data_IF_807116802430
#
_entry.id   IF_807116802430
#
_cell.length_a   1.000
_cell.length_b   1.000
_cell.length_c   1.000
_cell.angle_alpha   90.00
_cell.angle_beta   90.00
_cell.angle_gamma   90.00
#
_symmetry.space_group_name_H-M   'P 1'
#
loop_
_entity.id
_entity.type
_entity.pdbx_description
1 polymer ?
#
# COMPACT_ATOMS: atom_id res chain seq x y z
N UNK A 1 18.96 1.97 -16.23
CA UNK A 1 18.33 2.77 -15.51
C UNK A 1 19.34 3.56 -14.92
N UNK A 2 19.31 4.86 -14.89
CA UNK A 2 19.46 5.95 -14.04
C UNK A 2 19.27 6.07 -12.92
N UNK A 3 20.07 5.74 -11.75
CA UNK A 3 19.69 5.27 -10.34
C UNK A 3 19.53 6.35 -9.57
N UNK A 4 19.81 7.53 -10.51
CA UNK A 4 20.27 9.19 -9.87
C UNK A 4 18.76 9.65 -9.89
N UNK A 5 17.63 9.22 -10.35
CA UNK A 5 15.71 9.22 -10.29
C UNK A 5 14.82 8.24 -9.33
N UNK A 6 15.66 7.71 -8.40
CA UNK A 6 14.96 7.06 -7.83
C UNK A 6 16.09 6.25 -6.32
N UNK A 7 16.98 7.67 -5.92
CA UNK A 7 17.38 7.46 -4.83
C UNK A 7 17.19 7.76 -3.76
N UNK A 8 16.93 6.78 -2.86
CA UNK A 8 16.62 6.68 -1.31
C UNK A 8 17.77 6.93 -0.20
N UNK A 9 17.04 8.46 0.07
CA UNK A 9 18.03 9.26 0.98
C UNK A 9 17.50 8.73 2.37
N UNK A 10 18.48 8.16 3.29
CA UNK A 10 18.48 7.97 4.94
C UNK A 10 18.60 9.13 5.98
N UNK A 11 17.50 9.58 6.59
CA UNK A 11 17.95 10.84 6.74
C UNK A 11 18.08 10.95 8.26
N UNK A 12 17.55 9.85 8.88
CA UNK A 12 17.72 9.76 10.61
C UNK A 12 17.13 7.90 10.91
N UNK A 13 17.56 7.39 11.29
CA UNK A 13 17.70 6.36 12.34
C UNK A 13 16.82 6.42 13.77
N UNK A 14 16.15 5.92 14.28
CA UNK A 14 15.90 6.31 16.13
C UNK A 14 16.87 4.96 16.82
N UNK A 15 17.44 5.53 17.55
CA UNK A 15 18.20 5.06 18.54
C UNK A 15 17.82 3.57 19.07
N UNK A 16 16.60 3.98 19.54
CA UNK A 16 15.91 2.43 20.61
C UNK A 16 15.31 1.54 19.45
N UNK A 17 14.51 1.95 18.22
CA UNK A 17 14.38 0.64 17.44
C UNK A 17 15.12 0.76 15.88
N UNK A 18 14.28 0.17 15.40
CA UNK A 18 14.77 0.19 13.93
C UNK A 18 13.98 0.93 12.93
N UNK A 19 13.05 2.07 13.26
CA UNK A 19 12.45 2.92 12.72
C UNK A 19 13.83 3.99 11.97
N UNK A 20 13.41 4.51 10.84
CA UNK A 20 13.87 5.39 9.99
C UNK A 20 13.31 5.97 9.06
N UNK A 21 13.96 7.18 8.65
CA UNK A 21 12.74 8.65 8.26
C UNK A 21 13.66 8.75 6.97
N UNK A 22 13.31 8.74 5.60
CA UNK A 22 14.31 9.17 4.53
C UNK A 22 13.45 9.43 3.45
N UNK A 23 14.06 9.94 2.30
CA UNK A 23 13.49 11.00 0.74
C UNK A 23 13.77 9.84 0.20
N UNK A 24 12.46 9.34 -0.51
CA UNK A 24 13.10 8.62 -1.88
C UNK A 24 12.77 9.40 -3.08
N UNK A 25 13.14 9.94 -3.92
CA UNK A 25 13.44 10.47 -5.16
C UNK A 25 12.40 10.19 -6.33
N UNK A 26 12.20 10.59 -6.58
CA UNK A 26 11.12 10.12 -8.05
C UNK A 26 10.73 11.21 -9.15
N UNK A 27 10.89 10.62 -10.34
CA UNK A 27 10.45 11.95 -11.67
C UNK A 27 9.29 13.09 -10.98
N UNK A 28 8.28 12.78 -10.52
CA UNK A 28 7.12 13.26 -10.41
C UNK A 28 7.19 14.23 -8.72
N UNK A 29 8.54 13.81 -7.92
CA UNK A 29 8.46 14.37 -6.86
C UNK A 29 9.25 13.76 -5.53
N UNK A 30 9.81 13.58 -4.43
CA UNK A 30 9.78 13.79 -3.57
C UNK A 30 9.01 13.01 -2.51
N UNK A 31 9.12 11.72 -2.18
CA UNK A 31 8.53 10.58 -0.81
C UNK A 31 9.16 10.86 0.17
N UNK A 32 8.41 11.57 1.61
CA UNK A 32 9.63 11.81 2.52
C UNK A 32 8.40 10.10 3.30
N UNK A 33 9.27 9.24 4.17
CA UNK A 33 9.10 8.21 4.47
C UNK A 33 9.41 8.38 6.34
N UNK A 34 8.38 7.70 6.99
CA UNK A 34 7.30 6.38 6.60
C UNK A 34 6.18 7.27 6.08
N UNK A 35 5.75 6.31 4.96
CA UNK A 35 4.15 6.82 4.06
C UNK A 35 3.28 6.23 3.99
N UNK A 36 2.37 6.22 3.95
CA UNK A 36 0.94 5.58 3.91
C UNK A 36 0.68 6.19 2.51
N UNK A 37 0.48 5.23 1.45
CA UNK A 37 -0.03 5.46 0.27
C UNK A 37 -2.24 5.31 0.21
N UNK A 38 -2.80 6.53 -0.19
CA UNK A 38 -3.98 5.95 -0.69
C UNK A 38 -4.47 5.68 -1.74
N UNK A 39 -5.03 4.54 -2.16
CA UNK A 39 -5.53 3.63 -2.94
C UNK A 39 -6.51 3.79 -3.84
N UNK A 40 -5.97 4.45 -5.17
CA UNK A 40 -7.04 4.75 -6.44
C UNK A 40 -6.57 3.34 -7.42
N UNK A 41 -7.23 2.35 -7.07
CA UNK A 41 -7.36 1.30 -7.80
C UNK A 41 -7.85 0.93 -9.08
N UNK A 42 -8.62 1.91 -9.65
CA UNK A 42 -9.41 2.50 -10.68
C UNK A 42 -9.29 4.18 -11.17
N UNK A 43 -7.43 4.41 -11.01
CA UNK A 43 -7.08 5.76 -11.41
C UNK A 43 -8.13 7.22 -10.76
N UNK A 44 -8.14 6.40 -9.38
CA UNK A 44 -9.15 7.36 -8.23
C UNK A 44 -9.17 6.48 -7.12
N UNK A 45 -9.00 7.61 -6.03
CA UNK A 45 -9.28 6.94 -4.55
C UNK A 45 -10.67 7.35 -4.70
N UNK A 46 -11.39 6.14 -4.18
CA UNK A 46 -12.77 5.92 -4.40
C UNK A 46 -13.67 7.60 -4.18
N UNK A 47 -14.43 8.20 -4.65
CA UNK A 47 -15.45 9.17 -4.08
C UNK A 47 -14.71 10.21 -3.75
N UNK A 48 -13.36 9.86 -3.81
CA UNK A 48 -12.53 11.68 -3.49
C UNK A 48 -11.99 12.52 -4.71
N UNK A 49 -12.22 13.79 -4.41
CA UNK A 49 -11.53 14.48 -5.50
C UNK A 49 -9.81 14.25 -6.07
N UNK A 50 -9.49 14.23 -6.99
CA UNK A 50 -7.53 14.25 -6.69
C UNK A 50 -6.86 15.04 -6.03
N UNK A 51 -7.55 16.31 -6.01
CA UNK A 51 -7.12 17.83 -5.68
C UNK A 51 -7.23 17.92 -3.60
N UNK A 52 -8.41 17.12 -4.07
CA UNK A 52 -8.51 16.84 -2.29
C UNK A 52 -7.72 15.45 -1.77
N UNK A 53 -7.39 14.78 -2.45
CA UNK A 53 -5.97 13.67 -2.31
C UNK A 53 -5.29 14.15 -2.14
N UNK A 54 -4.94 15.44 -2.21
CA UNK A 54 -3.15 15.92 -2.44
C UNK A 54 -3.62 17.03 -1.44
N UNK A 55 -4.95 17.87 -0.92
CA UNK A 55 -4.84 18.98 0.15
C UNK A 55 -4.90 17.82 1.20
N UNK A 56 -5.50 16.83 1.53
CA UNK A 56 -5.36 15.64 2.32
C UNK A 56 -3.84 15.56 2.92
N UNK A 57 -2.45 15.66 2.30
CA UNK A 57 -1.11 15.52 2.05
C UNK A 57 -0.70 14.04 2.00
N UNK A 58 -1.18 13.61 0.95
CA UNK A 58 -0.90 12.39 -0.06
C UNK A 58 -0.02 12.87 -0.98
N UNK A 59 1.27 12.36 -0.52
CA UNK A 59 2.42 12.48 -1.33
C UNK A 59 2.73 11.63 -2.57
N UNK A 60 2.15 10.48 -2.75
CA UNK A 60 1.97 9.42 -3.69
C UNK A 60 0.47 8.48 -3.23
N UNK A 61 0.34 8.24 -4.89
CA UNK A 61 -0.70 7.46 -4.31
C UNK A 61 -0.41 5.85 -5.25
N UNK A 62 -1.24 5.05 -5.05
CA UNK A 62 -1.23 3.39 -5.49
C UNK A 62 -2.22 3.15 -6.39
N UNK A 63 -2.14 2.59 -7.74
CA UNK A 63 -2.67 2.46 -8.97
C UNK A 63 -2.82 1.14 -8.97
N UNK A 64 -3.57 0.13 -9.13
CA UNK A 64 -3.57 -1.64 -9.63
C UNK A 64 -3.61 -1.60 -11.18
N UNK A 65 -2.89 -2.32 -11.64
CA UNK A 65 -2.62 -2.70 -12.78
C UNK A 65 -3.46 -3.52 -13.60
N UNK A 66 -4.02 -4.74 -12.76
CA UNK A 66 -4.77 -5.60 -13.10
C UNK A 66 -5.98 -4.59 -13.78
N UNK A 67 -7.13 -3.84 -12.80
CA UNK A 67 -7.92 -2.77 -12.68
C UNK A 67 -7.88 -2.55 -14.12
N UNK A 68 -6.63 -1.65 -14.29
CA UNK A 68 -6.79 -0.56 -15.83
C UNK A 68 -6.10 -1.00 -16.82
N UNK A 69 -5.04 -2.37 -17.11
CA UNK A 69 -5.22 -3.43 -18.05
C UNK A 69 -6.58 -3.83 -18.08
N UNK A 70 -7.71 -3.78 -17.39
CA UNK A 70 -8.46 -4.81 -18.09
C UNK A 70 -9.64 -3.66 -18.49
N UNK A 71 -9.89 -2.55 -18.08
CA UNK A 71 -10.35 -1.66 -18.08
C UNK A 71 -10.02 -0.15 -17.48
N UNK A 72 -9.88 1.16 -18.87
CA UNK A 72 -10.16 0.89 -19.77
C UNK A 72 -8.95 0.42 -21.08
N UNK A 73 -8.07 -0.32 -20.24
CA UNK A 73 -6.73 -1.00 -21.15
C UNK A 73 -5.60 0.03 -21.03
N UNK A 74 -4.12 -0.23 -21.21
CA UNK A 74 -3.19 0.38 -20.79
C UNK A 74 -3.02 1.05 -21.93
N UNK A 75 -3.27 0.74 -23.24
CA UNK A 75 -3.03 1.16 -24.71
C UNK A 75 -3.66 2.39 -24.21
N UNK A 76 -5.09 2.56 -23.88
CA UNK A 76 -5.77 3.84 -23.82
C UNK A 76 -5.70 4.91 -22.88
N UNK A 77 -4.74 3.98 -21.42
CA UNK A 77 -4.80 4.89 -21.14
C UNK A 77 -2.77 5.96 -21.48
N UNK A 78 -2.21 5.25 -22.30
CA UNK A 78 -0.88 5.51 -22.78
C UNK A 78 -1.18 6.43 -23.85
N UNK A 79 -2.12 6.18 -24.62
CA UNK A 79 -2.48 7.32 -26.04
C UNK A 79 -2.82 8.54 -25.67
N UNK A 80 -3.88 8.75 -23.83
CA UNK A 80 -4.11 9.48 -23.33
C UNK A 80 -3.03 10.73 -22.61
N UNK A 81 -1.61 10.50 -22.23
CA UNK A 81 -0.68 11.06 -22.18
C UNK A 81 -0.25 10.04 -20.80
N UNK A 82 -0.77 8.64 -20.94
CA UNK A 82 -0.25 8.18 -19.26
C UNK A 82 -0.66 8.58 -18.30
N UNK A 83 -0.84 7.46 -16.73
CA UNK A 83 -1.58 6.89 -15.65
C UNK A 83 -1.25 8.36 -15.35
N UNK A 84 -0.80 9.13 -14.80
CA UNK A 84 -0.39 10.86 -14.25
C UNK A 84 -1.46 11.95 -14.92
N UNK A 85 -1.70 11.91 -16.14
CA UNK A 85 -2.27 12.54 -17.20
C UNK A 85 -4.10 12.25 -16.96
N UNK A 86 -3.86 10.56 -16.79
CA UNK A 86 -5.28 9.63 -17.34
C UNK A 86 -5.64 10.12 -15.43
N UNK A 87 -5.88 10.15 -14.81
CA UNK A 87 -6.25 10.59 -12.88
C UNK A 87 -6.12 12.09 -12.50
N UNK A 88 -5.29 12.89 -13.42
CA UNK A 88 -5.46 13.88 -13.13
C UNK A 88 -5.02 13.97 -12.08
N UNK A 89 -3.48 13.45 -11.58
CA UNK A 89 -2.60 13.09 -10.14
C UNK A 89 -0.92 14.04 -10.65
N UNK A 90 -0.53 14.58 -10.01
CA UNK A 90 0.90 15.18 -10.50
C UNK A 90 1.93 14.69 -9.71
N UNK A 91 1.65 14.43 -8.48
CA UNK A 91 2.82 13.50 -7.66
C UNK A 91 3.02 12.26 -8.30
N UNK A 92 4.04 11.67 -7.91
CA UNK A 92 4.58 9.88 -7.65
C UNK A 92 3.13 9.23 -7.99
N UNK A 93 3.44 8.11 -8.95
CA UNK A 93 2.49 7.12 -8.44
C UNK A 93 2.87 5.56 -8.31
N UNK A 94 2.49 4.69 -7.80
CA UNK A 94 2.75 3.33 -7.38
C UNK A 94 2.05 2.36 -8.47
N UNK A 95 2.37 1.54 -9.41
CA UNK A 95 1.23 0.40 -10.05
C UNK A 95 2.08 -0.96 -9.32
N UNK A 96 0.82 -1.28 -8.54
CA UNK A 96 1.21 -2.29 -7.97
C UNK A 96 1.21 -3.95 -9.19
N UNK A 97 1.99 -4.99 -9.26
CA UNK A 97 1.98 -6.07 -9.81
C UNK A 97 0.44 -6.44 -10.73
N UNK A 98 -0.95 -6.25 -9.77
CA UNK A 98 -1.92 -6.82 -10.20
C UNK A 98 -1.86 -8.81 -10.34
N UNK A 99 -1.14 -8.89 -9.62
CA UNK A 99 -1.00 -10.53 -8.89
C UNK A 99 -2.28 -10.65 -7.90
N UNK A 100 -2.13 -10.35 -6.86
CA UNK A 100 -3.43 -10.25 -5.86
C UNK A 100 -4.75 -10.34 -6.34
N UNK A 101 -5.17 -9.88 -7.29
CA UNK A 101 -6.45 -9.65 -7.68
C UNK A 101 -6.31 -10.89 -8.77
N UNK A 102 -5.31 -10.88 -9.24
CA UNK A 102 -5.53 -12.24 -9.99
C UNK A 102 -5.97 -13.91 -9.60
N UNK A 103 -5.43 -13.77 -8.25
CA UNK A 103 -5.52 -15.08 -7.70
C UNK A 103 -6.42 -14.72 -6.09
N UNK A 104 -7.02 -13.73 -6.48
CA UNK A 104 -8.42 -13.39 -5.28
C UNK A 104 -9.67 -13.21 -5.92
N UNK A 105 -9.69 -12.64 -7.14
CA UNK A 105 -11.05 -12.63 -7.92
C UNK A 105 -11.15 -13.80 -8.59
N UNK A 106 -10.05 -14.76 -9.12
CA UNK A 106 -10.66 -15.55 -9.96
C UNK A 106 -10.70 -16.98 -9.18
N UNK A 107 -11.37 -17.91 -9.82
CA UNK A 107 -11.78 -19.43 -9.12
C UNK A 107 -11.12 -20.32 -9.79
N UNK A 108 -10.52 -20.11 -11.70
CA UNK A 108 -9.94 -20.61 -12.42
C UNK A 108 -8.76 -20.10 -12.50
N UNK A 109 -7.99 -20.22 -11.57
CA UNK A 109 -6.21 -19.85 -11.55
C UNK A 109 -5.20 -20.65 -12.11
N UNK A 110 -4.66 -20.44 -13.17
CA UNK A 110 -3.85 -21.49 -13.48
C UNK A 110 -2.38 -21.38 -13.98
N UNK A 111 -1.38 -21.03 -13.01
CA UNK A 111 0.07 -20.69 -12.73
C UNK A 111 0.81 -22.22 -13.12
N UNK A 112 1.86 -21.78 -14.26
CA UNK A 112 2.66 -22.23 -14.77
C UNK A 112 4.13 -21.30 -14.65
N UNK A 113 5.45 -21.76 -15.29
CA UNK A 113 6.97 -21.35 -15.10
C UNK A 113 6.28 -20.41 -16.29
N UNK A 114 5.73 -19.96 -17.25
CA UNK A 114 5.41 -18.88 -18.03
C UNK A 114 4.81 -17.95 -17.74
N UNK A 115 3.57 -18.00 -16.72
CA UNK A 115 2.77 -16.91 -16.37
C UNK A 115 1.29 -17.25 -15.87
N UNK A 116 0.88 -16.78 -15.61
CA UNK A 116 -0.76 -16.90 -15.16
C UNK A 116 -1.72 -16.98 -15.64
N UNK A 117 -2.52 -17.93 -16.02
CA UNK A 117 -4.11 -18.03 -17.05
C UNK A 117 -5.04 -17.50 -15.81
N UNK A 118 -5.87 -16.75 -16.39
CA UNK A 118 -7.05 -16.58 -15.56
C UNK A 118 -8.23 -16.37 -16.48
N UNK A 119 -9.52 -15.94 -15.50
CA UNK A 119 -10.56 -16.07 -16.35
C UNK A 119 -11.19 -14.43 -15.87
N UNK A 120 -10.82 -13.35 -16.48
CA UNK A 120 -11.55 -11.72 -15.85
C UNK A 120 -12.99 -12.32 -15.68
N UNK A 121 -13.60 -12.53 -14.52
CA UNK A 121 -14.78 -12.40 -14.20
C UNK A 121 -15.22 -11.50 -13.85
N UNK A 122 -14.31 -10.12 -12.86
CA UNK A 122 -14.98 -8.81 -12.96
C UNK A 122 -15.20 -8.05 -13.83
N UNK A 123 -15.40 -8.19 -15.27
CA UNK A 123 -15.10 -7.73 -16.68
C UNK A 123 -16.37 -8.47 -17.32
N UNK A 124 -15.52 -9.24 -18.04
CA UNK A 124 -16.36 -9.56 -19.58
C UNK A 124 -16.08 -11.56 -19.71
N UNK A 125 -15.61 -11.53 -18.41
CA UNK A 125 -15.07 -13.00 -18.56
C UNK A 125 -13.87 -13.96 -19.89
N UNK A 126 -13.50 -13.21 -20.14
CA UNK A 126 -12.44 -13.36 -20.99
C UNK A 126 -11.75 -14.05 -20.56
N UNK A 127 -10.95 -14.95 -21.43
CA UNK A 127 -9.94 -15.81 -20.56
C UNK A 127 -8.24 -15.13 -21.08
N UNK A 128 -7.23 -14.94 -20.01
CA UNK A 128 -6.01 -14.04 -20.55
C UNK A 128 -4.98 -14.66 -20.17
N UNK A 129 -3.92 -14.62 -20.82
CA UNK A 129 -2.52 -15.28 -19.95
C UNK A 129 -1.34 -14.09 -20.11
N UNK A 130 -0.92 -13.84 -18.74
CA UNK A 130 -0.24 -12.82 -18.68
C UNK A 130 1.20 -14.05 -18.45
N UNK A 131 2.21 -13.17 -19.05
CA UNK A 131 3.49 -13.39 -18.84
C UNK A 131 4.16 -12.21 -17.81
N UNK A 132 5.21 -12.66 -17.42
CA UNK A 132 5.98 -11.61 -16.64
C UNK A 132 6.94 -10.37 -17.86
N UNK A 133 6.74 -10.94 -18.91
CA UNK A 133 6.86 -9.60 -19.88
C UNK A 133 5.54 -8.83 -20.60
N UNK A 134 4.68 -9.51 -20.63
CA UNK A 134 3.28 -8.71 -20.20
C UNK A 134 2.78 -7.77 -19.47
N UNK A 135 3.24 -8.08 -18.36
CA UNK A 135 3.13 -7.24 -17.30
C UNK A 135 3.52 -6.22 -17.27
N UNK A 136 5.26 -6.26 -17.90
CA UNK A 136 5.82 -5.16 -17.51
C UNK A 136 5.63 -3.98 -18.88
N UNK A 137 4.94 -5.03 -19.90
CA UNK A 137 4.67 -4.18 -21.12
C UNK A 137 3.54 -3.28 -20.72
N UNK A 138 2.31 -3.62 -19.71
CA UNK A 138 1.35 -3.26 -19.35
C UNK A 138 1.77 -1.83 -18.23
N UNK A 139 3.10 -2.83 -17.17
CA UNK A 139 3.53 -1.13 -16.09
C UNK A 139 3.86 -0.10 -16.77
N UNK A 140 4.87 -0.57 -18.12
CA UNK A 140 5.56 0.51 -19.02
C UNK A 140 4.72 1.62 -19.75
N UNK A 141 3.43 1.20 -20.35
CA UNK A 141 2.48 2.03 -20.86
C UNK A 141 1.76 2.82 -19.64
N UNK A 142 1.36 2.12 -18.80
CA UNK A 142 0.68 3.30 -17.35
C UNK A 142 1.66 4.02 -17.44
N UNK A 143 2.65 3.97 -16.99
CA UNK A 143 3.82 5.04 -17.19
C UNK A 143 3.67 5.63 -15.38
N UNK A 144 3.85 4.67 -14.19
CA UNK A 144 4.06 4.67 -13.32
C UNK A 144 4.94 5.24 -12.63
N UNK A 145 5.46 6.32 -11.70
CA UNK A 145 6.81 6.34 -11.13
C UNK A 145 7.52 4.73 -10.54
N UNK A 146 6.67 4.10 -10.05
CA UNK A 146 7.46 3.05 -9.51
C UNK A 146 6.07 1.48 -9.55
N UNK A 147 6.74 0.41 -10.44
CA UNK A 147 5.92 -0.68 -10.91
C UNK A 147 6.05 -1.71 -10.01
N UNK A 148 5.54 -2.66 -9.34
CA UNK A 148 6.12 -3.98 -9.05
C UNK A 148 6.05 -5.19 -10.03
N UNK A 149 7.19 -5.96 -9.80
CA UNK A 149 7.19 -7.06 -10.65
C UNK A 149 6.05 -8.24 -10.33
N UNK A 150 5.78 -8.91 -11.45
CA UNK A 150 4.55 -10.34 -11.01
C UNK A 150 5.37 -11.19 -10.49
N UNK A 151 4.40 -11.38 -9.44
CA UNK A 151 4.74 -12.41 -8.45
C UNK A 151 3.26 -13.54 -8.14
N UNK A 152 3.96 -14.38 -7.12
CA UNK A 152 2.36 -14.96 -6.76
C UNK A 152 2.41 -14.99 -4.97
N UNK A 153 1.22 -14.19 -4.96
CA UNK A 153 1.08 -13.91 -3.28
C UNK A 153 0.26 -15.64 -3.13
N UNK A 154 0.85 -16.17 -2.26
CA UNK A 154 -0.11 -17.28 -1.44
C UNK A 154 -0.94 -16.61 -0.14
N UNK A 155 -1.88 -17.43 -0.22
CA UNK A 155 -3.55 -17.09 0.76
C UNK A 155 -2.95 -17.70 2.21
N UNK A 156 -3.33 -17.12 2.88
CA UNK A 156 -3.24 -18.01 4.56
C UNK A 156 -4.50 -18.55 4.95
N UNK A 157 -4.10 -19.88 5.40
CA UNK A 157 -3.27 -20.73 5.81
C UNK A 157 -2.57 -21.46 4.45
N UNK A 158 -1.03 -21.01 3.89
CA UNK A 158 -0.67 -22.11 2.80
C UNK A 158 0.18 -23.31 4.07
N UNK A 159 0.21 -24.37 3.05
CA UNK A 159 1.47 -25.30 3.03
C UNK A 159 2.82 -25.06 2.75
N UNK A 160 4.06 -25.46 3.54
CA UNK A 160 5.01 -24.91 3.35
C UNK A 160 5.36 -25.02 1.89
N UNK A 161 5.03 -26.43 1.40
CA UNK A 161 5.50 -26.71 -0.07
C UNK A 161 4.78 -25.65 -0.89
N UNK A 162 3.24 -25.51 -0.90
CA UNK A 162 2.92 -23.75 -1.60
C UNK A 162 3.69 -22.98 -1.43
N UNK A 163 4.36 -22.71 -0.50
CA UNK A 163 5.27 -21.35 0.01
C UNK A 163 5.95 -21.55 -0.72
N UNK A 164 6.90 -22.86 -0.94
CA UNK A 164 7.95 -22.79 -1.67
C UNK A 164 7.55 -22.39 -3.19
N UNK A 165 6.57 -23.01 -3.64
CA UNK A 165 6.30 -23.07 -4.73
C UNK A 165 6.34 -22.22 -5.34
N UNK A 166 5.36 -21.12 -4.35
CA UNK A 166 5.31 -19.34 -4.85
C UNK A 166 6.41 -18.80 -4.93
N UNK A 167 7.18 -18.70 -4.06
CA UNK A 167 9.11 -18.04 -3.84
C UNK A 167 9.82 -18.86 -4.97
N UNK A 168 9.67 -19.74 -5.90
CA UNK A 168 9.96 -20.02 -6.73
C UNK A 168 9.56 -19.81 -7.94
N UNK A 169 8.49 -19.67 -8.46
CA UNK A 169 7.67 -18.82 -9.07
C UNK A 169 7.80 -17.07 -9.40
N UNK A 170 7.76 -16.63 -8.21
CA UNK A 170 8.19 -14.89 -8.21
C UNK A 170 9.28 -14.45 -8.35
N UNK A 171 10.91 -16.17 -7.94
CA UNK A 171 11.90 -15.53 -8.37
C UNK A 171 11.95 -15.61 -9.85
N UNK A 172 11.53 -16.66 -10.45
CA UNK A 172 11.66 -16.99 -11.87
C UNK A 172 11.34 -15.75 -12.44
N UNK A 173 9.63 -15.22 -12.16
CA UNK A 173 8.99 -14.10 -12.84
C UNK A 173 10.26 -12.55 -12.40
N UNK A 174 10.58 -12.68 -11.37
CA UNK A 174 11.44 -11.62 -11.27
C UNK A 174 12.60 -10.93 -11.94
N UNK A 175 13.60 -12.19 -12.44
CA UNK A 175 13.97 -11.92 -13.63
C UNK A 175 13.37 -11.79 -14.68
N UNK A 176 12.40 -12.59 -14.96
CA UNK A 176 12.23 -11.83 -16.86
C UNK A 176 11.60 -10.89 -16.59
N UNK A 177 11.12 -10.26 -15.20
CA UNK A 177 10.09 -8.37 -15.19
C UNK A 177 12.12 -7.98 -15.42
N UNK A 178 12.88 -8.11 -14.38
CA UNK A 178 13.92 -7.46 -14.46
C UNK A 178 14.71 -6.94 -15.99
N UNK A 179 14.50 -7.99 -16.66
CA UNK A 179 15.05 -8.11 -18.35
C UNK A 179 13.99 -7.49 -19.55
N UNK A 180 12.57 -7.42 -19.19
CA UNK A 180 11.93 -6.96 -20.13
C UNK A 180 11.67 -5.35 -19.75
N UNK A 181 11.46 -4.69 -18.42
CA UNK A 181 11.82 -3.75 -17.59
C UNK A 181 12.42 -2.89 -18.49
N UNK A 182 12.69 -1.85 -19.16
CA UNK A 182 13.45 -1.10 -19.94
C UNK A 182 13.88 1.22 -19.66
N UNK A 183 12.60 1.04 -19.04
CA UNK A 183 11.98 2.44 -18.77
C UNK A 183 13.20 3.06 -17.74
N UNK A 184 13.74 3.86 -18.53
CA UNK A 184 15.11 4.95 -17.66
C UNK A 184 13.96 5.34 -16.10
N UNK A 185 12.69 6.19 -16.51
CA UNK A 185 12.30 6.67 -15.73
C UNK A 185 11.13 6.54 -15.08
N UNK A 186 11.16 5.35 -15.03
CA UNK A 186 9.99 4.23 -13.78
C UNK A 186 10.92 2.92 -12.97
N UNK A 187 10.78 2.91 -11.89
CA UNK A 187 11.66 2.08 -10.77
C UNK A 187 10.68 0.78 -11.12
N UNK A 188 11.05 -0.29 -10.97
CA UNK A 188 11.01 -1.57 -10.76
C UNK A 188 11.08 -1.72 -9.26
N UNK A 189 10.47 -2.25 -8.77
CA UNK A 189 10.44 -3.04 -7.37
C UNK A 189 10.30 -4.50 -7.72
N UNK A 190 11.10 -5.00 -6.46
CA UNK A 190 11.05 -6.50 -6.22
C UNK A 190 10.09 -6.92 -5.33
N UNK A 191 9.50 -7.95 -5.40
CA UNK A 191 8.71 -8.53 -4.16
C UNK A 191 9.47 -9.48 -3.50
N UNK A 192 9.61 -9.34 -2.22
CA UNK A 192 9.56 -10.71 -1.34
C UNK A 192 8.69 -11.40 -0.96
N UNK A 193 8.44 -12.78 -1.46
CA UNK A 193 7.66 -13.89 -0.62
C UNK A 193 7.87 -14.55 0.37
N UNK A 194 7.40 -15.70 0.45
CA UNK A 194 7.46 -17.00 1.91
C UNK A 194 6.41 -17.15 2.52
N UNK A 195 5.60 -16.32 2.71
CA UNK A 195 4.37 -16.39 3.53
C UNK A 195 4.65 -16.10 4.89
N UNK A 196 4.76 -16.93 6.28
CA UNK A 196 4.95 -17.01 7.14
C UNK A 196 6.35 -17.94 7.56
N UNK A 197 7.29 -17.96 6.42
CA UNK A 197 8.53 -18.99 7.06
C UNK A 197 9.94 -17.72 6.59
N UNK A 198 9.91 -17.44 7.52
CA UNK A 198 11.59 -16.56 7.31
C UNK A 198 12.64 -16.98 6.68
N UNK A 199 13.19 -18.41 6.57
CA UNK A 199 14.27 -18.86 5.79
C UNK A 199 13.51 -18.56 3.93
N UNK A 200 12.10 -18.88 3.70
CA UNK A 200 11.99 -18.73 2.60
C UNK A 200 12.02 -17.26 1.70
N UNK A 201 11.47 -16.42 3.00
CA UNK A 201 11.61 -15.21 2.26
C UNK A 201 13.23 -14.48 2.34
N UNK A 202 13.86 -14.98 2.96
CA UNK A 202 15.41 -14.83 2.81
C UNK A 202 15.87 -15.38 1.87
N UNK A 203 15.57 -16.66 1.28
CA UNK A 203 16.05 -17.06 -0.15
C UNK A 203 15.07 -16.12 -1.14
N UNK A 204 13.85 -16.15 -1.13
CA UNK A 204 13.64 -14.86 -1.98
C UNK A 204 14.06 -13.55 -2.18
N UNK A 205 14.83 -13.02 -1.29
CA UNK A 205 15.66 -11.64 -0.49
C UNK A 205 16.77 -12.01 -1.47
N UNK A 206 17.35 -13.41 -1.55
CA UNK A 206 18.79 -13.05 -1.80
C UNK A 206 18.94 -13.57 -3.55
N UNK A 207 17.47 -14.05 -3.75
CA UNK A 207 17.79 -14.15 -5.62
C UNK A 207 17.08 -12.80 -6.24
N UNK A 208 16.22 -12.03 -5.44
CA UNK A 208 16.17 -10.57 -5.87
C UNK A 208 17.82 -9.71 -5.76
N UNK A 209 18.37 -10.03 -5.03
CA UNK A 209 19.50 -9.39 -4.89
C UNK A 209 20.46 -10.14 -6.27
N UNK A 210 20.73 -10.96 -6.05
CA UNK A 210 21.72 -11.74 -7.34
C UNK A 210 20.64 -11.58 -9.04
N UNK A 211 19.16 -10.96 -8.77
CA UNK A 211 18.77 -10.57 -10.08
C UNK A 211 18.99 -9.37 -10.44
N UNK A 212 19.28 -8.45 -10.25
CA UNK A 212 19.43 -7.15 -10.25
C UNK A 212 19.66 -6.05 -9.46
N UNK A 213 20.00 -4.82 -9.28
CA UNK A 213 19.78 -4.14 -7.95
C UNK A 213 18.63 -3.13 -8.72
N UNK A 214 17.87 -3.56 -8.33
CA UNK A 214 16.33 -3.05 -7.86
C UNK A 214 16.30 -2.11 -6.79
N UNK A 215 15.79 -0.40 -7.41
CA UNK A 215 15.55 0.75 -6.57
C UNK A 215 14.80 0.22 -5.21
N UNK A 216 13.93 -0.68 -4.78
CA UNK A 216 13.22 -0.39 -3.65
C UNK A 216 12.76 -2.20 -3.58
N UNK A 217 12.14 -2.52 -2.03
CA UNK A 217 11.51 -4.21 -2.32
C UNK A 217 10.18 -3.63 -1.37
N UNK A 218 9.37 -4.42 -2.69
CA UNK A 218 7.87 -4.66 -1.81
C UNK A 218 8.07 -5.76 -0.83
N UNK A 219 7.20 -6.31 0.42
CA UNK A 219 6.82 -7.29 1.04
C UNK A 219 5.75 -7.78 1.18
N UNK A 220 5.78 -8.99 0.20
CA UNK A 220 4.13 -9.69 -0.07
C UNK A 220 3.90 -10.42 1.04
N UNK A 221 2.76 -10.92 0.78
CA UNK A 221 1.69 -12.51 1.28
C UNK A 221 2.11 -12.03 2.60
N UNK A 222 1.38 -10.69 3.46
CA UNK A 222 1.25 -10.38 4.72
C UNK A 222 -0.33 -9.87 4.36
N UNK A 223 -0.91 -10.24 5.58
CA UNK A 223 -2.11 -9.50 5.56
C UNK A 223 -3.00 -10.02 4.61
N UNK A 224 -3.31 -11.33 4.43
CA UNK A 224 -4.01 -12.51 3.81
C UNK A 224 -4.83 -13.28 4.86
N UNK A 225 -5.13 -12.78 5.78
CA UNK A 225 -5.76 -13.75 7.17
C UNK A 225 -4.94 -14.32 8.38
N UNK A 226 -3.77 -13.67 8.56
CA UNK A 226 -2.99 -14.90 9.78
C UNK A 226 -3.12 -13.27 10.76
N UNK A 227 -3.05 -13.39 11.82
CA UNK A 227 -3.05 -12.36 13.22
C UNK A 227 -1.60 -11.55 13.22
N UNK A 228 -1.89 -10.57 13.47
CA UNK A 228 -0.86 -9.64 13.84
C UNK A 228 0.80 -10.28 13.94
N UNK A 229 0.57 -10.84 15.35
CA UNK A 229 1.81 -11.58 16.16
C UNK A 229 2.73 -12.41 15.14
N UNK A 230 1.52 -13.25 14.63
CA UNK A 230 1.73 -14.17 13.46
C UNK A 230 3.16 -13.35 12.44
N UNK A 231 3.20 -12.12 11.78
CA UNK A 231 3.15 -11.85 10.55
C UNK A 231 4.76 -11.20 11.55
N UNK A 232 4.56 -10.44 12.42
CA UNK A 232 5.68 -9.67 13.24
C UNK A 232 6.69 -10.56 13.49
N UNK A 233 6.52 -12.28 13.90
CA UNK A 233 7.57 -13.32 14.39
C UNK A 233 8.36 -13.16 12.80
N UNK A 234 8.01 -13.05 11.29
CA UNK A 234 8.86 -12.93 10.22
C UNK A 234 9.09 -12.03 9.26
N UNK A 235 8.42 -10.64 9.76
CA UNK A 235 8.39 -9.61 9.40
C UNK A 235 9.64 -8.40 9.93
N UNK A 236 9.69 -8.25 11.39
CA UNK A 236 10.75 -8.54 11.86
C UNK A 236 11.78 -8.78 11.66
N UNK A 237 12.41 -10.03 12.13
CA UNK A 237 14.11 -10.03 11.36
C UNK A 237 14.42 -9.93 10.41
N UNK A 238 13.39 -10.11 9.51
CA UNK A 238 13.53 -9.81 7.72
C UNK A 238 13.75 -8.78 7.50
N UNK A 239 13.47 -7.83 8.54
CA UNK A 239 13.64 -6.07 7.66
C UNK A 239 14.53 -5.44 8.71
N UNK A 240 14.95 -5.68 9.72
CA UNK A 240 15.52 -5.52 10.33
C UNK A 240 17.31 -5.96 10.56
N UNK A 241 17.06 -7.30 10.03
CA UNK A 241 18.38 -7.85 10.21
C UNK A 241 19.45 -8.37 8.52
N UNK A 242 18.29 -8.35 7.72
CA UNK A 242 18.70 -8.58 6.07
C UNK A 242 18.27 -7.49 5.03
N UNK A 243 17.14 -6.82 5.05
CA UNK A 243 17.00 -6.28 4.09
C UNK A 243 17.60 -4.83 3.96
N UNK A 244 18.24 -4.59 2.60
CA UNK A 244 19.04 -3.18 2.37
C UNK A 244 18.77 -2.06 2.90
N UNK A 245 19.55 -1.45 3.85
CA UNK A 245 19.30 -0.53 4.40
C UNK A 245 19.44 1.06 3.55
N UNK A 246 20.00 0.89 2.29
CA UNK A 246 20.20 2.07 0.98
C UNK A 246 18.70 1.66 0.42
N UNK A 247 17.94 1.05 0.37
CA UNK A 247 16.70 0.40 -0.61
C UNK A 247 15.45 0.88 0.07
N UNK A 248 14.29 1.72 -0.13
CA UNK A 248 13.16 1.98 0.45
C UNK A 248 12.25 0.30 0.48
N UNK A 249 11.65 -0.24 1.86
CA UNK A 249 10.87 -1.00 1.72
C UNK A 249 9.50 -0.96 1.79
N UNK A 250 8.80 -1.77 0.94
CA UNK A 250 6.98 -1.36 1.53
C UNK A 250 6.63 -2.25 1.62
N UNK A 251 6.03 -2.21 2.52
CA UNK A 251 4.77 -3.24 3.14
C UNK A 251 3.70 -3.30 2.34
N UNK A 252 2.93 -4.29 1.62
CA UNK A 252 2.02 -4.23 0.99
C UNK A 252 0.64 -4.66 1.48
N UNK A 253 -0.02 -4.06 1.55
CA UNK A 253 -1.43 -4.51 1.74
C UNK A 253 -1.83 -4.01 3.35
N UNK A 254 -1.20 -3.53 4.06
CA UNK A 254 -1.53 -3.16 5.62
C UNK A 254 -1.60 -1.73 5.75
N UNK A 255 -2.74 -1.85 6.88
CA UNK A 255 -3.05 -0.49 6.53
C UNK A 255 -4.09 -0.05 7.81
N UNK A 256 -4.17 -0.99 9.15
CA UNK A 256 -4.51 -0.74 10.51
C UNK A 256 -3.98 -0.05 10.83
N UNK A 257 -3.88 1.07 11.66
CA UNK A 257 -2.97 2.02 12.21
C UNK A 257 -2.55 1.14 13.29
N UNK A 258 -2.28 0.61 14.25
CA UNK A 258 -1.65 -0.07 14.78
C UNK A 258 -0.23 -1.08 14.26
N UNK A 259 -0.73 -1.85 13.40
CA UNK A 259 0.15 -2.38 12.50
C UNK A 259 1.15 -1.67 11.51
N UNK A 260 0.57 -0.23 11.55
CA UNK A 260 1.74 0.75 10.76
C UNK A 260 2.59 1.43 11.46
N UNK A 261 1.98 1.85 13.26
CA UNK A 261 3.18 2.50 13.60
C UNK A 261 4.24 0.95 14.36
N UNK A 262 4.04 -0.44 14.53
CA UNK A 262 4.53 -1.50 14.76
C UNK A 262 5.99 -1.81 13.14
N UNK A 263 4.89 -1.36 12.31
CA UNK A 263 5.82 -1.87 11.08
C UNK A 263 7.15 -0.94 10.56
N UNK A 264 6.70 0.55 11.06
CA UNK A 264 7.51 1.50 11.53
C UNK A 264 8.53 1.29 12.29
N UNK A 265 8.50 0.73 13.48
CA UNK A 265 9.12 0.54 14.68
C UNK A 265 10.22 -0.89 13.88
N UNK A 266 10.00 -1.44 12.88
CA UNK A 266 11.09 -2.72 12.28
C UNK A 266 11.47 -2.35 11.19
N UNK A 267 11.35 -1.10 10.50
CA UNK A 267 11.93 -0.08 9.61
C UNK A 267 11.31 -0.41 8.30
N UNK A 268 10.17 -0.21 8.38
CA UNK A 268 9.53 -0.21 7.43
C UNK A 268 9.34 1.40 6.77
N UNK A 269 9.10 1.70 5.35
CA UNK A 269 9.29 2.88 5.14
C UNK A 269 8.29 2.98 4.40
N UNK A 270 7.21 2.18 3.36
CA UNK A 270 5.76 2.21 2.88
C UNK A 270 4.99 1.53 3.13
N UNK A 271 3.66 1.89 2.87
CA UNK A 271 2.44 1.33 3.25
C UNK A 271 1.32 1.46 2.29
N UNK A 272 0.15 0.81 1.71
CA UNK A 272 -0.33 0.70 1.23
C UNK A 272 -1.97 0.36 1.90
N UNK A 273 -3.25 0.67 1.93
CA UNK A 273 -4.60 -0.53 2.52
C UNK A 273 -5.77 0.09 1.50
N UNK A 274 -6.34 -0.87 1.37
CA UNK A 274 -7.84 0.06 1.03
C UNK A 274 -8.75 0.19 2.26
N UNK A 275 -8.41 -0.06 3.61
CA UNK A 275 -8.79 -0.31 4.56
C UNK A 275 -9.53 1.40 4.89
N UNK A 276 -8.55 2.75 5.08
CA UNK A 276 -9.66 3.41 5.02
C UNK A 276 -10.76 4.33 4.34
N UNK A 277 -10.57 4.24 3.21
CA UNK A 277 -11.66 4.54 2.24
C UNK A 277 -13.09 3.05 2.18
N UNK A 278 -12.74 2.11 2.38
CA UNK A 278 -13.38 0.89 2.74
C UNK A 278 -13.96 1.15 3.94
N UNK A 279 -13.94 1.23 5.37
CA UNK A 279 -14.37 1.31 6.63
C UNK A 279 -15.38 2.56 6.34
N UNK A 280 -14.13 3.54 5.89
CA UNK A 280 -15.33 5.49 5.73
C UNK A 280 -16.54 4.71 5.01
N UNK A 281 -16.81 4.29 4.07
CA UNK A 281 -17.79 3.79 2.95
C UNK A 281 -18.99 2.79 3.61
N UNK A 282 -18.43 2.17 4.70
CA UNK A 282 -18.99 1.17 5.32
C UNK A 282 -19.28 2.04 7.14
N UNK A 283 -18.96 3.21 7.37
CA UNK A 283 -19.46 3.92 8.16
C UNK A 283 -18.73 4.17 9.54
N UNK A 284 -17.45 3.81 9.23
CA UNK A 284 -16.52 3.58 10.40
C UNK A 284 -15.40 4.54 10.23
N UNK A 285 -14.81 5.49 11.32
CA UNK A 285 -13.95 6.34 11.57
C UNK A 285 -12.55 5.75 12.34
N UNK A 286 -11.60 6.23 11.99
CA UNK A 286 -10.54 6.42 12.75
C UNK A 286 -10.30 7.28 13.48
N UNK A 287 -10.16 7.04 14.82
CA UNK A 287 -9.85 8.47 15.92
C UNK A 287 -8.88 8.41 17.24
N UNK A 288 -8.34 9.43 17.92
CA UNK A 288 -7.77 9.05 19.03
C UNK A 288 -8.51 8.47 20.16
N UNK A 289 -10.00 8.65 20.10
CA UNK A 289 -10.77 7.78 20.57
C UNK A 289 -10.88 6.20 20.48
N UNK A 290 -10.49 5.96 19.42
CA UNK A 290 -10.35 4.12 18.99
C UNK A 290 -11.22 4.30 17.63
N UNK A 291 -12.22 3.22 17.41
CA UNK A 291 -12.77 3.15 16.34
C UNK A 291 -14.33 3.47 16.99
N UNK A 292 -14.87 4.29 15.73
CA UNK A 292 -16.07 5.37 15.94
C UNK A 292 -17.03 4.25 14.61
N UNK A 293 -18.21 3.45 15.08
CA UNK A 293 -19.08 3.11 14.06
C UNK A 293 -20.43 4.14 14.11
N UNK A 294 -20.47 5.00 13.14
CA UNK A 294 -21.19 5.71 12.94
C UNK A 294 -22.64 4.98 12.68
N UNK A 295 -23.06 4.07 12.69
CA UNK A 295 -24.54 3.46 12.67
C UNK A 295 -24.65 3.47 14.07
N UNK A 296 -24.14 3.63 15.22
CA UNK A 296 -24.41 3.48 16.66
C UNK A 296 -25.09 4.53 17.35
N UNK A 297 -26.59 4.41 17.58
CA UNK A 297 -27.72 5.62 17.92
C UNK A 297 -26.83 6.34 19.20
N UNK A 298 -25.85 6.27 19.72
CA UNK A 298 -25.45 7.23 20.74
C UNK A 298 -24.52 8.74 20.00
N UNK A 299 -24.58 8.65 18.90
CA UNK A 299 -23.95 9.56 17.81
C UNK A 299 -25.46 10.16 17.34
N UNK A 300 -26.60 9.56 17.50
CA UNK A 300 -27.76 10.66 17.06
C UNK A 300 -28.23 12.56 17.51
N UNK A 301 -27.09 12.40 18.65
CA UNK A 301 -27.26 14.13 19.19
C UNK A 301 -26.11 14.56 19.78
N UNK A 302 -25.23 14.47 19.15
CA UNK A 302 -23.55 14.36 19.47
C UNK A 302 -23.30 15.64 17.76
N UNK A 303 -23.23 16.98 18.52
CA UNK A 303 -22.76 18.40 17.79
C UNK A 303 -20.83 17.91 17.66
N UNK A 304 -19.96 17.14 18.33
CA UNK A 304 -18.42 17.45 18.00
C UNK A 304 -18.31 16.75 16.91
N UNK A 305 -17.17 17.04 16.84
CA UNK A 305 -16.66 16.89 15.36
C UNK A 305 -16.28 14.73 15.16
N UNK A 306 -15.46 14.81 14.00
CA UNK A 306 -15.27 13.31 13.94
C UNK A 306 -14.24 12.75 15.04
N UNK A 307 -13.25 13.45 15.39
CA UNK A 307 -11.87 13.37 16.42
C UNK A 307 -11.73 14.50 16.79
N UNK A 308 -11.71 15.49 18.21
CA UNK A 308 -11.77 16.80 18.70
C UNK A 308 -10.19 16.64 18.31
N UNK A 309 -9.52 16.01 18.45
CA UNK A 309 -7.92 16.07 17.93
C UNK A 309 -7.05 16.11 16.74
N UNK A 310 -8.22 16.10 15.55
CA UNK A 310 -8.17 15.66 14.19
C UNK A 310 -8.28 17.10 13.58
N UNK A 311 -7.38 17.45 12.93
CA UNK A 311 -7.32 19.19 11.87
C UNK A 311 -7.55 18.55 10.65
N UNK A 312 -8.09 17.43 9.90
CA UNK A 312 -8.25 17.36 8.67
C UNK A 312 -9.37 18.07 8.14
N UNK A 313 -9.98 18.79 7.29
CA UNK A 313 -11.01 19.47 6.67
C UNK A 313 -12.22 18.87 7.17
N UNK A 314 -12.38 17.82 7.26
CA UNK A 314 -14.13 17.21 8.23
C UNK A 314 -13.83 17.82 9.19
N UNK A 315 -13.22 17.54 10.21
CA UNK A 315 -13.08 17.60 11.57
C UNK A 315 -13.44 19.02 11.78
N UNK A 316 -12.51 20.24 11.06
CA UNK A 316 -12.35 21.40 11.26
C UNK A 316 -13.39 22.12 10.53
N UNK A 317 -14.26 21.38 9.69
CA UNK A 317 -15.10 21.87 8.57
C UNK A 317 -16.97 22.24 9.22
N UNK A 318 -16.84 22.05 10.42
CA UNK A 318 -18.14 21.58 11.00
C UNK A 318 -19.22 20.56 10.61
N UNK A 319 -18.80 19.94 10.46
CA UNK A 319 -19.87 18.00 10.03
C UNK A 319 -19.20 17.53 11.55
N UNK A 320 -20.69 17.67 12.18
CA UNK A 320 -20.76 16.79 13.17
C UNK A 320 -20.96 15.45 13.31
N UNK A 321 -21.16 14.68 13.83
CA UNK A 321 -21.07 13.31 14.20
C UNK A 321 -22.52 13.16 13.98
N UNK A 322 -23.37 13.93 14.52
CA UNK A 322 -25.27 13.59 14.53
C UNK A 322 -25.49 13.49 12.72
N UNK A 323 -24.52 14.37 12.00
CA UNK A 323 -24.52 14.77 10.81
C UNK A 323 -24.54 13.59 9.61
N UNK A 324 -22.76 13.27 10.65
CA UNK A 324 -22.40 11.86 9.71
C UNK A 324 -23.12 10.96 9.66
N UNK A 325 -23.16 10.63 11.01
CA UNK A 325 -24.53 9.62 11.32
C UNK A 325 -25.79 9.32 10.74
N UNK A 326 -26.67 10.54 10.46
CA UNK A 326 -27.81 10.90 9.42
C UNK A 326 -27.05 10.23 8.08
N UNK A 327 -26.28 10.70 7.69
CA UNK A 327 -26.25 10.40 6.38
C UNK A 327 -25.46 9.12 6.13
N UNK A 328 -24.62 8.59 6.90
CA UNK A 328 -24.48 6.80 6.91
C UNK A 328 -26.04 6.18 6.71
N UNK A 329 -26.70 6.59 7.85
CA UNK A 329 -27.77 5.83 7.98
C UNK A 329 -29.02 5.62 6.83
N UNK A 330 -28.76 6.70 6.58
CA UNK A 330 -29.79 7.27 4.87
C UNK A 330 -29.15 6.92 4.02
N UNK A 331 -27.72 5.97 3.59
CA UNK A 331 -26.78 6.03 2.62
C UNK A 331 -27.19 6.98 1.83
N UNK A 332 -26.24 7.72 2.15
CA UNK A 332 -26.12 9.61 1.56
C UNK A 332 -24.21 9.41 1.27
N UNK A 333 -23.72 9.02 -0.36
CA UNK A 333 -22.62 9.17 -0.49
C UNK A 333 -21.71 10.05 0.30
N UNK A 334 -22.58 11.32 0.35
CA UNK A 334 -21.32 12.25 1.23
C UNK A 334 -20.86 11.95 2.79
N UNK A 335 -22.03 10.75 3.19
CA UNK A 335 -21.49 10.27 4.21
C UNK A 335 -20.37 9.35 4.36
N UNK A 336 -20.23 8.77 3.55
CA UNK A 336 -19.15 7.68 3.29
C UNK A 336 -17.78 8.58 2.47
N UNK A 337 -18.12 9.54 1.69
CA UNK A 337 -17.02 10.53 1.28
C UNK A 337 -15.96 11.56 2.60
N UNK A 338 -16.96 12.12 3.34
CA UNK A 338 -16.34 12.62 4.60
C UNK A 338 -15.44 12.01 5.39
N UNK A 339 -16.35 10.18 6.19
CA UNK A 339 -15.64 9.37 6.59
C UNK A 339 -14.16 8.78 5.81
N UNK A 340 -14.62 8.66 4.78
CA UNK A 340 -12.49 8.36 3.84
C UNK A 340 -12.00 9.56 3.65
N UNK A 341 -12.34 10.12 3.82
CA UNK A 341 -11.49 11.71 3.64
C UNK A 341 -10.80 12.00 5.32
N UNK A 342 -11.47 11.54 6.45
CA UNK A 342 -10.92 11.66 7.21
C UNK A 342 -10.20 10.96 7.77
N UNK A 343 -10.33 9.58 7.41
CA UNK A 343 -9.78 8.21 7.77
C UNK A 343 -8.21 8.19 6.95
N UNK A 344 -8.53 8.67 5.73
CA UNK A 344 -6.87 8.66 4.76
C UNK A 344 -5.96 9.82 5.78
N UNK A 345 -6.85 11.08 5.88
CA UNK A 345 -5.93 12.27 6.46
C UNK A 345 -5.13 11.82 8.06
N UNK A 346 -5.88 10.73 8.82
CA UNK A 346 -5.47 10.24 9.72
C UNK A 346 -4.40 9.21 9.82
N UNK A 347 -4.23 8.47 8.48
CA UNK A 347 -3.27 7.68 8.56
C UNK A 347 -2.02 8.37 8.08
N UNK A 348 -2.24 9.63 7.00
CA UNK A 348 -1.27 10.40 6.76
C UNK A 348 -0.76 11.10 7.70
N UNK A 349 -1.66 11.74 8.34
CA UNK A 349 -0.91 12.56 9.94
C UNK A 349 -0.51 11.21 10.81
N UNK A 350 -0.64 10.02 11.05
CA UNK A 350 0.08 9.19 12.04
C UNK A 350 1.82 8.84 11.36
N UNK A 351 1.46 9.08 10.10
CA UNK A 351 3.03 8.16 9.00
C UNK A 351 3.85 10.06 9.50
N UNK A 352 3.48 11.26 9.54
CA UNK A 352 3.89 12.55 9.88
C UNK A 352 4.46 12.02 11.02
N UNK A 353 3.72 12.40 11.84
CA UNK A 353 3.78 11.98 13.58
C UNK A 353 4.83 11.04 13.71
N UNK A 354 4.70 9.95 12.96
CA UNK A 354 6.10 9.15 13.00
C UNK A 354 7.48 9.17 12.84
N UNK A 355 7.16 9.96 11.73
CA UNK A 355 8.38 10.45 10.81
C UNK A 355 9.21 11.70 11.79
N UNK A 356 8.27 12.68 12.56
CA UNK A 356 9.02 13.57 13.28
C UNK A 356 9.72 13.34 14.69
N UNK A 357 8.83 11.52 15.40
CA UNK A 357 8.97 11.05 16.36
C UNK A 357 10.64 10.45 15.93
N UNK A 358 10.84 10.10 14.89
CA UNK A 358 11.72 9.09 14.60
C UNK A 358 13.06 10.41 14.43
N UNK A 359 13.25 11.31 13.30
CA UNK A 359 13.94 12.72 13.87
C UNK A 359 14.43 12.93 14.67
N UNK A 360 13.60 13.08 16.29
CA UNK A 360 13.69 13.37 17.07
C UNK A 360 14.47 12.61 18.11
N UNK A 361 14.74 11.19 17.45
CA UNK A 361 15.09 10.27 18.60
C UNK A 361 14.15 9.52 19.37
N UNK A 362 12.86 9.98 18.98
CA UNK A 362 11.84 9.30 20.36
C UNK A 362 10.55 8.37 19.95
N UNK A 363 11.00 7.52 18.77
CA UNK A 363 10.29 6.90 18.55
C UNK A 363 9.74 5.76 19.27
N UNK A 364 11.12 5.39 20.11
CA UNK A 364 10.17 4.68 21.50
C UNK A 364 9.04 4.61 22.26
N UNK A 365 9.14 5.58 22.71
CA UNK A 365 8.48 6.50 23.32
C UNK A 365 7.34 6.75 22.77
N UNK A 366 7.35 6.99 21.22
CA UNK A 366 5.63 7.34 20.55
C UNK A 366 5.41 6.00 19.90
N UNK A 367 5.84 4.75 19.96
CA UNK A 367 4.96 3.65 20.13
C UNK A 367 4.60 3.28 21.36
N UNK A 368 5.37 2.93 22.75
CA UNK A 368 4.34 2.74 24.09
C UNK A 368 3.73 3.97 24.07
N UNK A 369 3.19 5.05 23.89
CA UNK A 369 2.55 6.17 24.12
C UNK A 369 1.00 5.58 22.89
N UNK A 370 1.53 5.28 21.70
CA UNK A 370 0.18 4.67 21.17
C UNK A 370 -0.37 3.47 21.49
N UNK A 371 0.47 2.35 21.68
CA UNK A 371 0.13 0.91 22.55
C UNK A 371 -0.57 0.90 23.70
N UNK A 372 -0.47 2.61 24.46
CA UNK A 372 -1.44 2.89 25.88
C UNK A 372 -2.74 3.75 25.28
N UNK A 373 -2.37 3.80 24.01
CA UNK A 373 -3.89 4.71 23.54
C UNK A 373 -4.87 4.45 23.48
N UNK A 374 -6.35 4.61 23.76
CA UNK A 374 -7.59 3.89 23.46
C UNK A 374 -7.51 3.90 21.23
N UNK A 375 -6.87 4.69 20.52
CA UNK A 375 -6.27 4.25 19.08
C UNK A 375 -5.60 3.57 18.61
N UNK A 376 -4.78 2.30 20.26
CA UNK A 376 -4.34 1.23 19.89
C UNK A 376 -5.19 -0.13 19.22
N UNK A 377 -6.06 0.12 18.63
CA UNK A 377 -7.50 -1.15 18.55
C UNK A 377 -6.66 -1.47 17.28
N UNK A 378 -7.96 -2.87 16.84
CA UNK A 378 -7.85 -3.59 15.69
C UNK A 378 -9.12 -2.82 14.80
N UNK A 379 -8.62 -2.84 13.64
CA UNK A 379 -9.83 -2.64 12.32
C UNK A 379 -10.15 -3.72 12.19
#
# INVERSE_FOLDING_TARGET
MDQSLFKFDLIAEDPTTHARAGVLHTPHGDIETPIFMPVGTKANVKGIPTETVKQLGAQIVLANTYHLSMRPGEDTIAELGGLHKFMNWHGPILTDSGGFQVFSHNDAVKLTDEGVRFIVNDYDGRHVFWTPEDNMEIAMKLGSDICMQLDQCPGYPATRAYGERAVELSSMWAERCYKAHTRDDQALFGIVQGGMHLDLRLRSLRHLEECGDFPGYGIGGYSVGEDHETMFETLAPLVSEYMPKHKPRYLMGVGNPTTLVRGVGVGIDMFDCVLPTRTGRMGTAFSSEGRLNFRNARFAHDDGPIDPTCTCPVCTGGYSRALIRHMVTQKEMLGGILLSMHNIYYLLNLMQRARQAIIEGRYGAFVSDWMNSPAAVDY
#
